data_IF_608356057619
#
_entry.id   IF_608356057619
#
_cell.length_a   1.000
_cell.length_b   1.000
_cell.length_c   1.000
_cell.angle_alpha   90.00
_cell.angle_beta   90.00
_cell.angle_gamma   90.00
#
_symmetry.space_group_name_H-M   'P 1'
#
loop_
_entity.id
_entity.type
_entity.pdbx_description
1 polymer ?
#
# COMPACT_ATOMS: atom_id res chain seq x y z
N UNK A 1 -11.60 -18.54 16.04
CA UNK A 1 -12.07 -19.44 16.89
C UNK A 1 -13.72 -19.11 16.48
N UNK A 2 -14.18 -20.28 15.76
CA UNK A 2 -15.84 -20.17 15.94
C UNK A 2 -16.46 -20.28 16.56
N UNK A 3 -17.02 -19.24 17.07
CA UNK A 3 -18.04 -19.15 18.42
C UNK A 3 -19.22 -19.48 18.24
N UNK A 4 -19.50 -19.76 16.94
CA UNK A 4 -21.22 -20.42 17.08
C UNK A 4 -21.36 -21.95 17.46
N UNK A 5 -22.35 -22.06 17.79
CA UNK A 5 -22.95 -23.84 18.36
C UNK A 5 -23.08 -24.25 17.29
N UNK A 6 -23.56 -24.05 15.67
CA UNK A 6 -24.54 -25.06 15.20
C UNK A 6 -23.90 -25.22 13.67
N UNK A 7 -23.23 -24.04 13.14
CA UNK A 7 -22.74 -24.18 11.82
C UNK A 7 -21.12 -24.35 11.48
N UNK A 8 -20.76 -25.16 10.94
CA UNK A 8 -19.42 -24.58 10.19
C UNK A 8 -19.47 -23.49 9.44
N UNK A 9 -18.13 -22.48 9.54
CA UNK A 9 -18.39 -21.25 9.26
C UNK A 9 -16.66 -20.82 8.54
N UNK A 10 -16.18 -20.11 7.42
CA UNK A 10 -15.06 -19.47 7.22
C UNK A 10 -15.16 -18.11 7.19
N UNK A 11 -13.86 -16.93 7.70
CA UNK A 11 -13.96 -16.23 7.89
C UNK A 11 -12.43 -15.31 7.01
N UNK A 12 -12.75 -14.16 6.38
CA UNK A 12 -11.38 -13.62 6.19
C UNK A 12 -11.10 -12.41 7.22
N UNK A 13 -9.87 -12.62 7.49
CA UNK A 13 -8.71 -11.90 8.60
C UNK A 13 -8.01 -10.87 7.33
N UNK A 14 -8.22 -9.77 7.43
CA UNK A 14 -8.04 -8.25 6.54
C UNK A 14 -6.86 -7.43 7.98
N UNK A 15 -5.62 -7.20 6.78
CA UNK A 15 -4.64 -6.55 7.87
C UNK A 15 -4.58 -5.23 7.12
N UNK A 16 -5.04 -4.16 8.20
CA UNK A 16 -5.09 -2.89 7.58
C UNK A 16 -3.85 -2.14 8.52
N UNK A 17 -3.42 -1.02 7.10
CA UNK A 17 -2.26 -0.39 7.92
C UNK A 17 -2.19 0.99 7.99
N UNK A 18 -2.00 2.33 8.68
CA UNK A 18 -2.30 3.81 8.72
C UNK A 18 -0.35 3.69 7.98
N UNK A 19 -0.55 5.22 7.56
CA UNK A 19 0.52 5.68 7.61
C UNK A 19 0.81 7.01 8.64
N UNK A 20 2.04 7.64 8.81
CA UNK A 20 2.48 8.72 9.78
C UNK A 20 1.30 9.60 9.26
N UNK A 21 1.15 10.19 7.88
CA UNK A 21 0.25 11.09 7.15
C UNK A 21 -0.92 10.92 7.00
N UNK A 22 -1.43 9.31 7.19
CA UNK A 22 -3.00 8.79 6.96
C UNK A 22 -3.81 10.02 7.27
N UNK A 23 -5.07 10.53 6.40
CA UNK A 23 -5.93 11.12 6.86
C UNK A 23 -5.76 12.62 6.22
N UNK A 24 -4.43 13.36 5.94
CA UNK A 24 -4.07 14.40 5.49
C UNK A 24 -4.07 14.08 4.21
N UNK A 25 -3.57 13.48 3.16
CA UNK A 25 -2.90 13.38 1.95
C UNK A 25 -3.89 11.84 1.48
N UNK A 26 -4.27 11.54 2.12
CA UNK A 26 -5.37 9.96 1.78
C UNK A 26 -6.04 9.50 2.55
N UNK A 27 -6.07 7.91 2.09
CA UNK A 27 -6.80 7.27 3.19
C UNK A 27 -6.27 6.85 4.60
N UNK A 28 -7.50 7.08 5.25
CA UNK A 28 -6.71 6.45 7.23
C UNK A 28 -6.25 5.34 7.37
N UNK A 29 -6.42 4.33 6.69
CA UNK A 29 -6.10 3.02 6.81
C UNK A 29 -6.39 2.45 5.09
N UNK A 30 -5.25 1.47 4.46
CA UNK A 30 -5.36 0.95 3.77
C UNK A 30 -5.30 -0.65 3.78
N UNK A 31 -6.07 -1.33 3.23
CA UNK A 31 -5.84 -2.81 3.13
C UNK A 31 -4.21 -3.29 2.60
N UNK A 32 -3.84 -4.30 3.59
CA UNK A 32 -2.37 -4.41 3.25
C UNK A 32 -2.55 -6.00 2.80
N UNK A 33 -2.99 -6.79 3.59
CA UNK A 33 -2.93 -8.15 3.46
C UNK A 33 -4.16 -9.12 4.15
N UNK A 34 -4.71 -9.97 3.38
CA UNK A 34 -5.23 -10.81 3.95
C UNK A 34 -5.54 -12.41 3.85
N UNK A 35 -6.65 -13.33 4.55
CA UNK A 35 -6.01 -14.62 4.75
C UNK A 35 -7.77 -15.20 5.01
N UNK A 36 -8.36 -15.83 4.77
CA UNK A 36 -9.23 -16.83 5.00
C UNK A 36 -9.06 -18.35 5.13
N UNK A 37 -9.68 -18.28 6.92
CA UNK A 37 -9.82 -19.44 7.49
C UNK A 37 -9.99 -21.16 6.67
N UNK A 38 -9.59 -22.30 6.87
CA UNK A 38 -10.54 -22.97 6.77
C UNK A 38 -12.30 -23.51 7.14
N UNK A 39 -12.39 -24.40 6.92
CA UNK A 39 -14.03 -23.99 7.30
C UNK A 39 -13.82 -24.57 8.83
N UNK A 40 -13.76 -24.01 9.83
CA UNK A 40 -14.71 -24.29 11.30
C UNK A 40 -15.14 -24.79 11.40
N UNK A 41 -15.63 -26.14 12.32
CA UNK A 41 -16.79 -26.47 13.07
C UNK A 41 -16.98 -25.43 14.63
N UNK A 42 -18.40 -25.49 14.85
CA UNK A 42 -18.22 -24.61 16.11
C UNK A 42 -17.19 -25.24 17.26
N UNK A 43 -16.99 -24.30 18.06
CA UNK A 43 -15.37 -24.49 18.77
C UNK A 43 -14.13 -24.79 18.45
N UNK A 44 -14.15 -24.88 17.03
CA UNK A 44 -12.33 -25.24 16.42
C UNK A 44 -11.71 -23.72 16.33
N UNK A 45 -10.69 -23.72 16.30
CA UNK A 45 -10.08 -22.48 16.48
C UNK A 45 -8.47 -22.84 15.10
N UNK A 46 -8.29 -21.98 14.21
CA UNK A 46 -7.14 -22.21 13.87
C UNK A 46 -6.41 -20.54 13.65
N UNK A 47 -4.90 -20.89 13.97
CA UNK A 47 -3.93 -19.84 13.92
C UNK A 47 -3.27 -19.35 12.21
N UNK A 48 -4.16 -17.93 11.95
CA UNK A 48 -3.28 -17.74 10.87
C UNK A 48 -1.91 -16.59 10.65
N UNK A 49 -0.67 -17.00 10.04
CA UNK A 49 0.04 -16.23 10.01
C UNK A 49 0.45 -15.79 8.45
N UNK A 50 0.02 -13.99 8.43
CA UNK A 50 -0.27 -13.36 7.75
C UNK A 50 1.07 -12.36 7.64
N UNK A 51 1.75 -12.01 6.37
CA UNK A 51 3.11 -11.28 6.11
C UNK A 51 3.22 -10.60 5.21
N UNK A 52 3.66 -9.42 5.57
CA UNK A 52 3.29 -8.16 4.22
C UNK A 52 5.48 -7.47 4.80
N UNK A 53 5.61 -7.13 3.16
CA UNK A 53 6.65 -6.18 3.52
C UNK A 53 6.22 -4.47 3.93
N UNK A 54 7.39 -4.47 4.82
CA UNK A 54 7.47 -2.98 5.50
C UNK A 54 7.16 -2.13 4.74
N UNK A 55 7.98 -2.24 2.83
CA UNK A 55 8.18 -1.30 1.89
C UNK A 55 7.33 -1.33 1.10
N UNK A 56 6.02 -1.94 1.25
CA UNK A 56 4.78 -1.72 0.47
C UNK A 56 3.56 -0.73 1.29
N UNK A 57 4.59 -0.27 2.70
CA UNK A 57 3.59 0.91 2.93
C UNK A 57 4.24 2.41 2.50
N UNK A 58 5.28 2.20 1.89
CA UNK A 58 5.80 3.45 1.22
C UNK A 58 4.97 4.54 0.13
N UNK A 59 4.85 5.65 0.11
CA UNK A 59 4.10 6.52 -0.41
C UNK A 59 4.77 7.02 -1.44
N UNK A 60 4.07 6.91 -3.12
CA UNK A 60 5.20 8.08 -3.67
C UNK A 60 5.20 9.29 -3.26
N UNK A 61 6.22 10.47 -3.65
CA UNK A 61 6.80 11.67 -3.52
C UNK A 61 6.89 12.47 -4.49
N UNK A 62 6.10 12.90 -4.91
CA UNK A 62 6.89 13.68 -6.42
C UNK A 62 7.73 14.69 -6.10
N UNK A 63 8.02 15.69 -4.71
CA UNK A 63 9.59 16.00 -5.00
C UNK A 63 10.79 15.46 -4.83
N UNK A 64 10.29 13.91 -4.68
CA UNK A 64 11.93 12.94 -4.09
C UNK A 64 11.84 12.06 -5.30
N UNK A 65 11.13 12.18 -6.31
CA UNK A 65 10.38 10.83 -7.65
C UNK A 65 10.96 9.38 -7.05
N UNK A 66 10.35 9.41 -5.77
CA UNK A 66 10.84 8.24 -5.33
C UNK A 66 9.28 7.75 -4.21
N UNK A 67 9.46 6.32 -4.16
CA UNK A 67 8.46 5.70 -2.69
C UNK A 67 9.50 6.11 -1.87
N UNK A 68 8.46 6.51 -0.57
CA UNK A 68 9.42 6.58 0.50
C UNK A 68 8.63 6.35 1.81
N UNK A 69 9.51 5.78 2.57
CA UNK A 69 8.49 5.09 4.14
C UNK A 69 9.42 6.48 5.07
N UNK A 70 8.16 7.51 5.52
CA UNK A 70 8.18 8.32 6.09
C UNK A 70 8.34 7.93 7.75
N UNK A 71 9.32 8.81 8.11
CA UNK A 71 9.68 8.81 9.88
C UNK A 71 7.96 8.94 10.58
N UNK A 72 7.53 8.18 11.99
CA UNK A 72 6.43 8.10 12.50
C UNK A 72 5.98 6.73 12.79
N UNK A 73 4.93 6.92 12.97
CA UNK A 73 3.56 5.93 13.27
C UNK A 73 3.21 4.94 12.44
N UNK A 74 3.43 4.04 12.26
CA UNK A 74 2.46 2.97 11.44
C UNK A 74 1.37 1.60 12.29
N UNK A 75 0.22 2.54 12.31
CA UNK A 75 -0.92 1.39 12.74
C UNK A 75 -1.00 0.70 12.10
N UNK A 76 -1.48 -0.62 12.68
CA UNK A 76 -2.00 -2.32 12.02
C UNK A 76 -2.76 -2.46 12.69
N UNK A 77 -4.08 -2.52 11.99
CA UNK A 77 -5.58 -3.07 12.58
C UNK A 77 -5.49 -4.01 11.90
N UNK A 78 -6.37 -5.07 12.68
CA UNK A 78 -6.76 -6.93 12.30
C UNK A 78 -8.47 -6.49 12.41
N UNK A 79 -9.05 -6.76 11.35
CA UNK A 79 -10.54 -7.69 11.39
C UNK A 79 -10.98 -7.98 10.42
N UNK A 80 -12.20 -8.26 9.82
CA UNK A 80 -13.27 -8.99 9.03
C UNK A 80 -13.51 -7.95 7.74
N UNK A 81 -13.06 -6.69 7.90
CA UNK A 81 -13.58 -5.52 7.54
C UNK A 81 -12.97 -4.56 7.49
N UNK A 82 -12.89 -3.42 7.21
CA UNK A 82 -12.54 -2.23 7.00
C UNK A 82 -13.07 -1.09 8.31
N UNK A 83 -14.51 -0.93 8.88
CA UNK A 83 -15.21 -1.13 9.85
C UNK A 83 -15.30 -1.62 11.02
N UNK A 84 -14.73 -3.25 10.67
CA UNK A 84 -15.11 -4.07 11.86
C UNK A 84 -13.05 -4.62 12.05
N UNK A 85 -12.61 -3.72 12.76
CA UNK A 85 -11.43 -3.91 13.05
C UNK A 85 -10.61 -3.29 14.64
N UNK A 86 -9.89 -3.75 15.14
CA UNK A 86 -9.16 -3.66 16.11
C UNK A 86 -7.75 -2.95 16.26
N UNK A 87 -7.26 -2.21 17.25
CA UNK A 87 -5.65 -1.97 16.72
C UNK A 87 -4.95 -3.42 17.40
N UNK A 88 -4.29 -3.85 16.52
CA UNK A 88 -3.28 -4.83 16.67
C UNK A 88 -2.02 -4.44 17.70
N UNK A 89 -1.93 -3.17 17.02
CA UNK A 89 -0.28 -2.67 17.55
C UNK A 89 0.05 -1.45 16.27
N UNK A 90 1.42 -1.45 16.39
CA UNK A 90 1.81 -0.12 15.65
C UNK A 90 3.84 -0.09 15.43
N UNK A 91 3.93 -0.07 14.40
CA UNK A 91 5.57 0.31 14.11
C UNK A 91 5.85 1.33 14.18
N UNK A 92 6.77 1.98 14.66
CA UNK A 92 7.52 2.72 14.89
C UNK A 92 8.77 3.24 13.41
N UNK A 93 8.87 4.04 12.67
CA UNK A 93 10.25 4.02 11.90
C UNK A 93 10.95 5.54 12.59
N UNK A 94 12.40 5.42 12.42
CA UNK A 94 12.83 6.45 13.27
C UNK A 94 13.08 7.33 12.58
N UNK A 95 13.85 7.03 11.09
CA UNK A 95 13.64 8.24 10.25
C UNK A 95 13.32 7.74 8.72
N UNK A 96 12.84 8.65 7.63
CA UNK A 96 12.29 8.36 6.70
C UNK A 96 13.35 7.67 5.57
N UNK A 97 12.92 6.83 4.90
CA UNK A 97 13.70 5.65 3.90
C UNK A 97 13.00 5.83 2.47
N UNK A 98 14.25 6.02 1.48
CA UNK A 98 13.79 5.90 0.13
C UNK A 98 14.08 4.81 0.06
N UNK A 99 13.01 3.68 -0.56
CA UNK A 99 12.40 2.23 -1.00
C UNK A 99 13.06 2.15 -2.16
N UNK A 100 12.34 3.48 -3.11
CA UNK A 100 12.69 3.44 -4.58
C UNK A 100 12.61 4.46 -5.05
N UNK A 101 13.50 4.87 -6.04
CA UNK A 101 13.75 5.90 -7.01
C UNK A 101 12.85 5.68 -8.25
N UNK A 102 12.37 6.50 -8.85
CA UNK A 102 11.69 6.61 -9.52
C UNK A 102 11.93 7.29 -11.25
N UNK A 103 11.98 6.86 -12.19
CA UNK A 103 12.43 7.42 -13.39
C UNK A 103 11.34 8.74 -13.88
N UNK A 104 11.08 9.61 -14.03
CA UNK A 104 9.89 10.46 -14.17
C UNK A 104 9.22 10.26 -15.76
N UNK A 105 8.33 9.39 -16.14
CA UNK A 105 7.90 9.90 -17.65
C UNK A 105 7.68 11.08 -17.73
N UNK A 106 7.77 11.70 -18.76
CA UNK A 106 6.89 12.89 -19.23
C UNK A 106 5.65 12.98 -19.09
N UNK A 107 4.78 13.44 -18.19
CA UNK A 107 3.28 13.13 -18.73
C UNK A 107 3.46 14.73 -18.48
N UNK A 108 2.19 15.40 -19.72
CA UNK A 108 1.66 16.76 -19.28
C UNK A 108 1.15 17.11 -17.77
N UNK A 109 1.76 18.36 -17.14
CA UNK A 109 1.39 18.25 -16.00
C UNK A 109 -0.02 18.76 -16.09
N UNK A 110 -1.05 17.95 -16.17
CA UNK A 110 -2.42 17.61 -16.13
C UNK A 110 -2.86 17.95 -14.57
N UNK A 111 -3.17 19.45 -13.98
CA UNK A 111 -3.51 19.14 -12.27
C UNK A 111 -4.46 18.87 -12.51
N UNK A 112 -4.67 17.48 -11.82
CA UNK A 112 -5.75 16.96 -11.43
C UNK A 112 -6.28 17.72 -10.10
N UNK A 113 -7.89 17.60 -9.54
CA UNK A 113 -8.07 17.98 -8.60
C UNK A 113 -7.86 17.08 -7.64
N UNK A 114 -7.35 17.93 -6.60
CA UNK A 114 -6.79 17.38 -5.15
C UNK A 114 -7.57 17.41 -4.30
N UNK A 115 -8.74 16.41 -3.82
CA UNK A 115 -9.56 16.26 -2.36
C UNK A 115 -8.85 16.98 -1.54
N UNK A 116 -9.32 18.05 -0.63
CA UNK A 116 -9.18 19.10 0.29
C UNK A 116 -9.82 18.80 1.33
N UNK A 117 -10.55 17.91 1.86
CA UNK A 117 -11.31 17.33 2.80
C UNK A 117 -10.21 16.59 3.93
N UNK A 118 -10.42 17.10 5.32
CA UNK A 118 -9.63 16.04 5.66
C UNK A 118 -10.53 15.32 6.03
N UNK A 119 -10.07 13.66 5.91
CA UNK A 119 -10.85 12.61 6.08
C UNK A 119 -11.33 12.19 7.80
N UNK A 120 -12.57 12.00 8.70
CA UNK A 120 -12.23 11.64 9.75
C UNK A 120 -11.48 10.49 10.29
N UNK A 121 -10.54 10.33 11.15
CA UNK A 121 -9.50 9.34 11.00
C UNK A 121 -10.53 8.20 12.41
N UNK A 122 -11.33 8.87 12.90
CA UNK A 122 -11.77 7.87 14.17
C UNK A 122 -13.00 7.25 14.25
N UNK A 123 -13.03 5.95 14.69
CA UNK A 123 -14.04 4.88 14.58
C UNK A 123 -14.92 4.89 15.44
N UNK A 124 -14.12 5.36 16.72
CA UNK A 124 -14.78 5.00 18.41
C UNK A 124 -13.92 6.03 19.08
N UNK A 125 -15.20 5.82 19.97
CA UNK A 125 -14.30 7.22 21.23
C UNK A 125 -12.92 7.03 21.68
N UNK A 126 -12.47 4.91 22.17
CA UNK A 126 -11.45 4.80 22.85
C UNK A 126 -10.29 4.84 22.46
N UNK A 127 -10.63 4.86 20.45
CA UNK A 127 -9.38 4.68 19.70
C UNK A 127 -8.16 5.43 19.87
N UNK A 128 -8.22 6.80 20.69
CA UNK A 128 -7.07 7.44 20.85
C UNK A 128 -6.45 6.72 22.08
N UNK A 129 -6.89 6.43 23.00
CA UNK A 129 -6.22 6.21 24.05
C UNK A 129 -5.41 4.77 23.50
N UNK A 130 -5.82 3.48 22.71
CA UNK A 130 -5.50 2.26 22.34
C UNK A 130 -4.38 2.60 21.40
N UNK A 131 -4.24 3.87 20.77
CA UNK A 131 -3.18 4.33 19.63
C UNK A 131 -2.08 5.07 20.58
N UNK A 132 -1.99 5.56 21.28
CA UNK A 132 -1.68 6.02 22.61
C UNK A 132 -0.61 4.91 23.26
N UNK A 133 -1.44 3.86 23.80
CA UNK A 133 -0.89 2.65 24.61
C UNK A 133 -0.24 1.75 23.54
N UNK A 134 -0.63 1.89 22.24
CA UNK A 134 0.09 0.80 21.16
C UNK A 134 1.72 2.32 20.69
N UNK A 135 1.45 2.94 20.64
CA UNK A 135 2.93 3.78 20.29
C UNK A 135 4.00 3.98 21.64
N UNK A 136 3.55 3.91 22.66
CA UNK A 136 4.50 3.39 24.00
C UNK A 136 5.03 2.02 23.69
N UNK A 137 4.61 0.99 22.73
CA UNK A 137 4.80 -0.22 23.31
C UNK A 137 5.57 -1.01 21.54
N UNK A 138 5.53 0.31 20.81
CA UNK A 138 5.36 0.18 19.15
C UNK A 138 6.76 -0.06 19.02
N UNK A 139 7.16 -1.61 17.81
CA UNK A 139 8.28 -2.15 17.32
C UNK A 139 8.97 -1.01 16.76
N UNK A 140 9.82 -0.36 17.25
CA UNK A 140 11.17 0.16 16.35
C UNK A 140 11.81 -0.29 15.02
N UNK A 141 11.65 0.23 14.44
CA UNK A 141 12.47 -0.19 13.13
C UNK A 141 13.43 1.11 12.62
N UNK A 142 14.73 0.65 12.73
CA UNK A 142 15.85 1.63 11.77
C UNK A 142 15.10 1.46 9.95
N UNK A 143 15.81 2.02 9.63
CA UNK A 143 16.54 2.38 8.00
C UNK A 143 17.18 1.33 7.50
N UNK A 144 18.13 1.49 8.21
CA UNK A 144 19.31 0.09 8.21
C UNK A 144 18.87 -0.96 8.06
N UNK A 145 17.70 -1.41 8.40
CA UNK A 145 17.11 -2.78 8.36
C UNK A 145 16.22 -2.42 7.15
N UNK A 146 15.89 -2.16 6.99
CA UNK A 146 14.81 -1.83 5.25
C UNK A 146 15.49 -2.29 4.07
N UNK A 147 15.24 -3.39 3.10
CA UNK A 147 15.50 -3.81 2.35
C UNK A 147 15.70 -2.56 1.02
N UNK A 148 16.68 -1.86 0.77
CA UNK A 148 17.32 -0.70 -0.23
C UNK A 148 16.86 -1.66 -1.81
N UNK A 149 15.75 -1.68 -2.67
CA UNK A 149 15.75 -1.85 -3.68
C UNK A 149 17.29 -1.32 -4.46
N UNK A 150 18.20 -2.11 -4.94
CA UNK A 150 18.92 -0.99 -5.61
C UNK A 150 17.88 -0.53 -6.95
N UNK A 151 18.28 0.54 -7.64
CA UNK A 151 17.67 1.44 -8.90
C UNK A 151 18.08 -0.05 -10.02
N UNK A 152 17.59 -0.84 -10.11
CA UNK A 152 17.44 -1.38 -11.22
C UNK A 152 17.47 -0.44 -12.14
N UNK A 153 18.81 -0.25 -13.03
CA UNK A 153 18.95 0.82 -14.03
C UNK A 153 17.77 -0.04 -15.44
N UNK A 154 17.15 0.34 -14.87
CA UNK A 154 15.94 0.53 -16.11
C UNK A 154 17.07 1.33 -17.26
N UNK A 155 16.51 0.04 -18.55
CA UNK A 155 16.99 0.85 -19.47
C UNK A 155 16.47 2.47 -19.88
N UNK A 156 17.05 3.31 -19.89
CA UNK A 156 16.86 4.56 -20.39
C UNK A 156 15.69 4.40 -21.43
N UNK A 157 14.70 4.67 -20.84
CA UNK A 157 13.10 4.89 -21.50
C UNK A 157 13.99 6.07 -22.70
N UNK A 158 14.00 5.52 -23.81
CA UNK A 158 14.30 5.77 -25.09
C UNK A 158 13.10 6.38 -25.57
N UNK A 159 12.45 7.59 -25.35
CA UNK A 159 11.45 8.48 -25.63
C UNK A 159 10.90 8.22 -26.75
N UNK A 160 9.78 8.13 -26.75
CA UNK A 160 8.98 7.88 -28.36
C UNK A 160 9.93 9.31 -29.14
N UNK A 161 10.45 8.99 -29.98
CA UNK A 161 11.63 10.22 -31.14
C UNK A 161 10.05 9.84 -31.84
N UNK A 162 9.06 11.18 -31.91
CA UNK A 162 7.88 11.44 -32.77
C UNK A 162 8.42 10.93 -34.34
N UNK A 163 8.67 9.82 -34.63
CA UNK A 163 8.57 9.47 -35.84
C UNK A 163 6.79 9.84 -36.33
N UNK A 164 6.23 10.24 -37.00
CA UNK A 164 5.18 10.15 -37.20
C UNK A 164 4.61 8.54 -38.08
N UNK A 165 4.85 7.52 -37.52
CA UNK A 165 4.25 6.17 -38.10
C UNK A 165 3.09 5.74 -36.68
N UNK A 166 2.34 5.96 -37.42
CA UNK A 166 1.10 5.04 -36.48
C UNK A 166 1.45 3.90 -36.74
N UNK A 167 1.26 3.31 -35.08
CA UNK A 167 1.46 2.02 -35.40
C UNK A 167 0.07 1.43 -34.97
N UNK A 168 -0.67 0.22 -36.06
CA UNK A 168 -1.80 -0.47 -35.50
C UNK A 168 -1.60 -1.69 -34.54
N UNK A 169 -2.47 -2.44 -34.33
CA UNK A 169 -2.71 -3.68 -33.09
C UNK A 169 -1.87 -4.97 -33.79
N UNK A 170 -1.76 -4.88 -35.08
CA UNK A 170 -1.12 -5.54 -35.98
C UNK A 170 -0.03 -5.77 -35.67
N UNK A 171 0.40 -4.37 -36.06
CA UNK A 171 1.92 -4.10 -35.71
C UNK A 171 2.72 -4.69 -34.02
N UNK A 172 1.94 -4.07 -33.19
CA UNK A 172 2.00 -5.35 -31.59
C UNK A 172 2.18 -6.79 -31.78
N UNK A 173 0.80 -7.05 -32.38
CA UNK A 173 0.85 -8.49 -32.59
C UNK A 173 2.05 -9.51 -33.01
N UNK A 174 2.83 -8.63 -34.58
CA UNK A 174 3.97 -9.31 -34.84
C UNK A 174 5.22 -8.46 -34.52
N UNK A 175 5.25 -7.55 -33.36
CA UNK A 175 6.38 -8.16 -32.42
C UNK A 175 7.03 -6.19 -32.87
N UNK A 176 6.44 -5.72 -34.06
CA UNK A 176 7.09 -4.62 -34.92
C UNK A 176 7.32 -2.84 -33.75
N UNK A 177 6.28 -3.39 -33.11
CA UNK A 177 6.38 -2.55 -31.43
C UNK A 177 5.48 -3.10 -30.43
N UNK A 178 6.08 -1.98 -29.35
CA UNK A 178 5.53 -2.66 -28.18
C UNK A 178 4.15 -1.77 -27.53
N UNK A 179 3.28 -2.60 -26.98
CA UNK A 179 1.92 -2.62 -26.69
C UNK A 179 2.19 -0.86 -26.01
N UNK A 180 3.19 -0.81 -25.49
CA UNK A 180 3.12 0.50 -24.87
C UNK A 180 3.38 1.56 -26.22
N UNK A 181 4.36 1.26 -26.93
CA UNK A 181 4.69 2.21 -27.97
C UNK A 181 3.25 2.59 -28.61
N UNK A 182 2.44 1.61 -28.60
CA UNK A 182 1.39 1.99 -29.50
C UNK A 182 -0.13 2.81 -28.98
N UNK A 183 0.37 2.62 -27.35
CA UNK A 183 -0.54 3.23 -26.72
C UNK A 183 -0.68 4.68 -26.61
N UNK A 184 1.22 4.97 -26.59
CA UNK A 184 1.74 6.47 -26.76
C UNK A 184 1.37 7.02 -27.80
N UNK A 185 0.98 6.36 -28.80
CA UNK A 185 1.04 7.14 -30.42
C UNK A 185 -0.34 7.18 -30.52
N UNK A 186 -1.50 6.93 -29.40
CA UNK A 186 -3.16 6.82 -29.44
C UNK A 186 -4.04 8.62 -29.25
N UNK A 187 -2.86 9.69 -29.96
CA UNK A 187 -3.51 10.70 -30.08
C UNK A 187 -4.82 11.15 -31.56
#
# INVERSE_FOLDING_TARGET
ENTGETYPVQEIVQVYCSRPDSGKTGAAWFLDTFQKTQVLAPGESQTLHLRFPVTELALFRKSALAYVLEEGYYDIRVGTGSRATCLAGSIRLTRSAVVQAVTPCDFPDAELPVRKEPMQLFTYPEEAEERETAHRRAIRLSDRNLPRRSRKKGRPFTGCRGDNERYTLADVKEGRCSAFTFIAGMD
#
